data_IF_124966082964
#
_entry.id   IF_124966082964
#
_cell.length_a   1.000
_cell.length_b   1.000
_cell.length_c   1.000
_cell.angle_alpha   90.00
_cell.angle_beta   90.00
_cell.angle_gamma   90.00
#
_symmetry.space_group_name_H-M   'P 1'
#
loop_
_entity.id
_entity.type
_entity.pdbx_description
1 polymer ?
#
# COMPACT_ATOMS: atom_id res chain seq x y z
N UNK A 1 51.50 15.67 -86.29
CA UNK A 1 50.81 14.54 -85.99
C UNK A 1 50.03 14.55 -85.23
N UNK A 2 48.69 14.26 -85.18
CA UNK A 2 47.84 12.85 -84.04
C UNK A 2 47.99 13.47 -83.14
N UNK A 3 46.92 14.15 -82.31
CA UNK A 3 45.35 13.75 -82.55
C UNK A 3 44.87 12.61 -81.70
N UNK A 4 44.33 12.78 -80.12
CA UNK A 4 43.25 12.18 -79.80
C UNK A 4 43.86 11.13 -78.78
N UNK A 5 43.41 11.15 -77.59
CA UNK A 5 41.71 10.84 -76.93
C UNK A 5 42.20 12.03 -75.64
N UNK A 6 41.11 12.61 -75.27
CA UNK A 6 39.51 12.47 -75.54
C UNK A 6 39.09 11.46 -75.24
N UNK A 7 38.86 11.06 -73.89
CA UNK A 7 37.56 10.72 -73.59
C UNK A 7 36.55 11.64 -72.90
N UNK A 8 35.66 11.28 -74.68
CA UNK A 8 34.21 12.14 -74.08
C UNK A 8 33.36 11.25 -73.07
N UNK A 9 32.90 12.47 -71.82
CA UNK A 9 32.09 11.91 -71.30
C UNK A 9 32.96 11.91 -69.86
N UNK A 10 33.86 11.92 -69.56
CA UNK A 10 34.35 12.27 -67.87
C UNK A 10 34.08 13.69 -67.38
N UNK A 11 34.29 14.97 -67.93
CA UNK A 11 33.52 16.12 -67.62
C UNK A 11 32.34 16.34 -67.64
N UNK A 12 31.09 16.11 -68.59
CA UNK A 12 30.38 15.60 -68.84
C UNK A 12 29.73 14.59 -67.10
N UNK A 13 30.21 13.42 -67.08
CA UNK A 13 29.48 12.80 -66.23
C UNK A 13 30.37 13.81 -64.43
N UNK A 14 31.14 14.11 -64.51
CA UNK A 14 31.61 15.06 -63.62
C UNK A 14 30.80 16.23 -63.56
N UNK A 15 30.55 16.74 -64.52
CA UNK A 15 28.80 17.93 -64.02
C UNK A 15 27.81 17.12 -64.14
N UNK A 16 27.54 16.22 -64.37
CA UNK A 16 26.12 15.69 -64.34
C UNK A 16 26.09 15.15 -62.68
N UNK A 17 27.17 14.68 -62.17
CA UNK A 17 27.13 14.28 -60.76
C UNK A 17 27.52 15.34 -59.49
N UNK A 18 28.19 16.66 -59.67
CA UNK A 18 27.61 17.88 -59.36
C UNK A 18 26.85 18.96 -59.13
N UNK A 19 25.72 19.04 -60.46
CA UNK A 19 24.91 18.91 -60.97
C UNK A 19 23.62 18.31 -59.44
N UNK A 20 23.70 16.50 -59.73
CA UNK A 20 22.55 16.06 -58.98
C UNK A 20 22.77 16.44 -57.03
N UNK A 21 24.28 16.46 -56.88
CA UNK A 21 24.59 16.90 -55.54
C UNK A 21 23.98 17.90 -55.06
N UNK A 22 23.95 18.92 -56.21
CA UNK A 22 23.60 20.18 -55.72
C UNK A 22 22.05 20.93 -55.75
N UNK A 23 21.34 20.23 -57.25
CA UNK A 23 20.19 20.51 -57.00
C UNK A 23 18.91 19.13 -56.14
N UNK A 24 19.49 18.40 -55.07
CA UNK A 24 18.90 18.45 -53.87
C UNK A 24 17.42 17.43 -54.50
N UNK A 25 17.46 15.88 -54.69
CA UNK A 25 16.78 14.84 -54.84
C UNK A 25 17.15 13.69 -54.26
N UNK A 26 16.91 13.27 -53.31
CA UNK A 26 16.39 11.75 -52.91
C UNK A 26 18.22 11.33 -51.66
N UNK A 27 17.87 11.93 -50.78
CA UNK A 27 18.23 11.02 -49.72
C UNK A 27 17.86 11.58 -48.60
N UNK A 28 16.42 11.63 -48.31
CA UNK A 28 16.25 11.93 -46.88
C UNK A 28 16.95 11.75 -45.71
N UNK A 29 17.58 12.40 -45.04
CA UNK A 29 18.25 12.32 -43.56
C UNK A 29 16.98 11.78 -42.83
N UNK A 30 17.00 10.74 -42.65
CA UNK A 30 15.93 9.78 -41.65
C UNK A 30 16.75 9.85 -40.65
N UNK A 31 16.59 11.15 -40.05
CA UNK A 31 16.91 11.82 -38.76
C UNK A 31 15.80 11.08 -38.00
N UNK A 32 15.70 9.86 -37.84
CA UNK A 32 15.03 9.49 -36.62
C UNK A 32 15.33 10.53 -35.63
N UNK A 33 13.89 11.21 -35.67
CA UNK A 33 13.57 11.98 -34.11
C UNK A 33 13.16 10.75 -33.30
N UNK A 34 14.02 10.56 -32.74
CA UNK A 34 14.56 9.75 -31.16
C UNK A 34 13.62 10.69 -30.20
N UNK A 35 12.57 11.22 -30.99
CA UNK A 35 11.32 11.84 -29.69
C UNK A 35 11.29 10.75 -28.79
N UNK A 36 12.15 10.07 -27.70
CA UNK A 36 12.10 9.41 -26.81
C UNK A 36 11.33 10.44 -25.70
N UNK A 37 10.73 10.82 -26.00
CA UNK A 37 9.27 11.40 -24.90
C UNK A 37 8.48 9.65 -24.23
N UNK A 38 9.38 9.21 -23.62
CA UNK A 38 8.74 8.07 -22.83
C UNK A 38 8.38 8.80 -21.48
N UNK A 39 7.36 9.43 -21.60
CA UNK A 39 6.44 10.08 -20.82
C UNK A 39 6.15 8.29 -20.00
N UNK A 40 6.72 8.09 -19.35
CA UNK A 40 6.38 7.30 -18.15
C UNK A 40 5.55 7.83 -16.75
N UNK A 41 4.16 7.69 -17.00
CA UNK A 41 3.16 7.35 -16.27
C UNK A 41 3.29 6.43 -15.52
N UNK A 42 4.17 6.46 -14.66
CA UNK A 42 4.53 5.76 -13.26
C UNK A 42 3.27 6.12 -12.34
N UNK A 43 2.19 5.25 -12.66
CA UNK A 43 1.07 5.30 -11.59
C UNK A 43 1.94 5.05 -10.71
N UNK A 44 2.28 5.46 -9.49
CA UNK A 44 2.31 5.65 -7.96
C UNK A 44 1.52 4.75 -7.14
N UNK A 45 0.92 3.96 -7.52
CA UNK A 45 -0.36 3.68 -6.55
C UNK A 45 0.43 3.17 -4.93
N UNK A 46 0.63 4.07 -4.65
CA UNK A 46 0.64 3.94 -2.90
C UNK A 46 -0.06 2.98 -2.37
N UNK A 47 0.15 1.96 -2.11
CA UNK A 47 -0.60 1.01 -1.57
C UNK A 47 -0.13 1.07 0.30
N UNK A 48 -0.51 2.24 0.82
CA UNK A 48 -0.10 2.88 1.84
C UNK A 48 -0.72 3.72 2.01
N UNK A 49 -1.80 4.16 3.24
CA UNK A 49 -2.00 4.50 3.87
C UNK A 49 -0.95 5.80 4.14
N UNK A 50 -0.96 7.09 4.38
CA UNK A 50 -0.14 8.14 4.84
C UNK A 50 0.13 8.01 6.46
N UNK A 51 1.64 7.87 6.87
CA UNK A 51 1.43 7.97 8.48
C UNK A 51 0.21 9.32 9.10
N UNK A 52 -0.55 8.80 9.53
CA UNK A 52 -1.88 9.59 10.69
C UNK A 52 -1.23 9.86 11.58
N UNK A 53 -1.95 10.97 12.34
CA UNK A 53 -1.79 11.09 13.79
C UNK A 53 -1.25 9.95 14.67
N UNK A 54 -0.83 9.63 15.27
CA UNK A 54 -0.54 8.31 16.22
C UNK A 54 -1.79 8.38 17.33
N UNK A 55 -2.38 6.77 17.63
CA UNK A 55 -3.01 6.82 18.36
C UNK A 55 -2.27 7.13 20.18
N UNK A 56 -3.19 8.23 20.72
CA UNK A 56 -2.93 8.59 22.16
C UNK A 56 -2.97 7.28 23.16
N UNK A 57 -3.59 6.71 23.28
CA UNK A 57 -3.77 5.53 24.25
C UNK A 57 -4.86 4.31 23.50
N UNK A 58 -4.00 3.01 24.09
CA UNK A 58 -5.09 1.75 24.06
C UNK A 58 -4.97 1.10 25.41
N UNK A 59 -5.59 0.85 25.84
CA UNK A 59 -5.39 0.35 27.27
C UNK A 59 -6.41 -1.23 27.11
N UNK A 60 -6.61 -1.97 28.20
CA UNK A 60 -7.32 -3.04 28.11
C UNK A 60 -7.84 -3.16 29.31
N UNK A 61 -8.82 -3.76 29.84
CA UNK A 61 -9.81 -4.26 30.96
C UNK A 61 -10.33 -5.27 30.88
N UNK A 62 -10.39 -6.46 32.21
CA UNK A 62 -10.96 -7.03 32.28
C UNK A 62 -12.54 -7.28 33.06
N UNK A 63 -13.75 -7.82 32.60
CA UNK A 63 -13.97 -8.59 34.11
C UNK A 63 -13.96 -9.17 34.82
N UNK A 64 -14.82 -9.61 35.83
CA UNK A 64 -14.29 -10.85 36.42
C UNK A 64 -15.39 -11.61 36.42
N UNK A 65 -14.99 -12.83 35.80
CA UNK A 65 -13.89 -14.07 35.55
C UNK A 65 -12.96 -14.06 34.27
N UNK A 66 -13.24 -12.56 33.79
CA UNK A 66 -11.72 -12.81 32.71
C UNK A 66 -12.42 -13.19 31.38
N UNK A 67 -13.98 -13.19 31.24
CA UNK A 67 -14.35 -13.54 30.24
C UNK A 67 -14.84 -12.61 29.06
N UNK A 68 -14.05 -11.52 29.59
CA UNK A 68 -14.72 -9.98 28.10
C UNK A 68 -13.30 -9.27 28.94
N UNK A 69 -12.90 -9.02 27.82
CA UNK A 69 -11.99 -8.12 27.75
C UNK A 69 -12.29 -6.47 27.09
N UNK A 70 -12.24 -5.48 27.55
CA UNK A 70 -12.43 -4.18 27.23
C UNK A 70 -11.21 -3.08 26.65
N UNK A 71 -10.97 -2.79 25.13
CA UNK A 71 -9.80 -2.24 24.57
C UNK A 71 -10.40 -1.02 25.08
N UNK A 72 -9.84 0.00 25.63
CA UNK A 72 -10.46 1.71 25.73
C UNK A 72 -9.02 2.13 24.02
N UNK A 73 -9.80 3.01 23.46
CA UNK A 73 -8.92 3.73 22.65
C UNK A 73 -9.35 5.27 22.32
N UNK A 74 -8.42 5.88 22.35
CA UNK A 74 -7.85 7.39 22.75
C UNK A 74 -7.42 7.74 21.06
N UNK A 75 -7.88 8.87 20.46
CA UNK A 75 -7.06 9.03 19.35
C UNK A 75 -7.05 10.66 19.21
N UNK A 76 -5.89 11.33 18.82
CA UNK A 76 -6.48 12.52 18.94
C UNK A 76 -7.30 13.71 18.12
N UNK A 77 -7.23 13.24 16.81
CA UNK A 77 -8.53 13.33 16.03
C UNK A 77 -9.72 12.02 15.08
N UNK A 78 -10.47 13.16 14.78
CA UNK A 78 -11.90 11.93 14.72
C UNK A 78 -11.17 11.11 13.58
N UNK A 79 -11.94 9.83 13.80
CA UNK A 79 -11.35 8.69 13.20
C UNK A 79 -12.35 7.55 13.12
N UNK A 80 -12.12 6.26 12.24
CA UNK A 80 -12.49 5.25 11.79
C UNK A 80 -11.53 4.18 12.45
N UNK A 81 -11.94 3.12 13.91
CA UNK A 81 -11.08 1.96 14.36
C UNK A 81 -11.47 0.76 14.10
N UNK A 82 -10.30 0.28 13.61
CA UNK A 82 -10.86 -1.24 13.30
C UNK A 82 -9.51 -1.75 13.57
N UNK A 83 -9.98 -3.10 14.15
CA UNK A 83 -8.92 -4.32 14.64
C UNK A 83 -8.49 -5.76 13.82
N UNK A 84 -7.63 -5.84 13.66
CA UNK A 84 -7.42 -7.09 13.28
C UNK A 84 -5.93 -8.18 14.34
N UNK A 85 -5.97 -9.88 14.18
CA UNK A 85 -5.44 -10.01 14.95
C UNK A 85 -4.27 -10.22 13.68
N UNK A 86 -3.13 -10.73 14.80
CA UNK A 86 -1.67 -11.40 14.23
C UNK A 86 -1.65 -12.92 13.94
N UNK A 87 -1.68 -13.22 13.17
CA UNK A 87 -1.65 -14.90 12.78
C UNK A 87 -0.52 -15.43 12.66
N UNK A 88 0.04 -16.55 13.06
CA UNK A 88 0.93 -17.65 12.87
C UNK A 88 2.26 -17.18 12.14
N UNK A 89 1.63 -16.71 10.68
CA UNK A 89 2.50 -16.46 9.52
C UNK A 89 2.83 -15.12 9.45
N UNK A 90 2.88 -14.60 10.42
CA UNK A 90 2.98 -12.90 10.78
C UNK A 90 2.74 -11.97 10.01
N UNK A 91 1.17 -12.13 9.47
CA UNK A 91 0.26 -11.36 8.75
C UNK A 91 -0.90 -11.43 9.28
N UNK A 92 -1.30 -9.85 9.36
CA UNK A 92 -2.62 -9.35 10.12
C UNK A 92 -3.75 -10.09 9.23
N UNK A 93 -4.57 -11.05 9.52
CA UNK A 93 -6.13 -11.49 9.27
C UNK A 93 -7.19 -10.87 9.11
N UNK A 94 -8.05 -11.33 8.86
CA UNK A 94 -9.48 -10.27 8.73
C UNK A 94 -8.98 -9.39 9.58
N UNK A 95 -9.72 -7.56 9.29
CA UNK A 95 -9.92 -6.55 9.71
C UNK A 95 -11.46 -6.70 10.35
N UNK A 96 -11.77 -6.39 12.01
CA UNK A 96 -12.87 -6.56 11.87
C UNK A 96 -13.43 -5.27 12.11
N UNK A 97 -14.53 -4.39 12.21
CA UNK A 97 -15.06 -2.97 12.18
C UNK A 97 -14.99 -3.39 13.88
N UNK A 98 -14.53 -2.01 14.54
CA UNK A 98 -14.57 -1.08 15.86
C UNK A 98 -15.46 -0.15 16.30
N UNK A 99 -14.99 1.21 16.18
CA UNK A 99 -15.72 2.49 16.38
C UNK A 99 -15.65 2.93 15.02
N UNK A 100 -17.07 3.13 15.13
CA UNK A 100 -17.26 4.41 13.56
C UNK A 100 -17.38 5.60 14.07
N UNK A 101 -16.11 6.36 13.10
CA UNK A 101 -16.62 7.91 13.68
C UNK A 101 -16.16 8.39 15.17
N UNK A 102 -15.13 7.80 15.76
CA UNK A 102 -14.57 7.89 17.19
C UNK A 102 -13.76 9.30 17.37
N UNK A 103 -14.78 10.09 17.82
CA UNK A 103 -13.93 11.30 18.24
C UNK A 103 -12.53 11.49 18.87
N UNK A 104 -11.82 12.89 18.46
CA UNK A 104 -10.49 13.21 19.15
C UNK A 104 -10.34 13.44 20.35
N UNK A 105 -9.88 12.80 21.04
CA UNK A 105 -9.91 12.95 22.65
C UNK A 105 -10.70 12.29 23.88
N UNK A 106 -11.90 11.29 22.58
CA UNK A 106 -12.96 10.49 23.59
C UNK A 106 -12.29 9.22 23.42
N UNK A 107 -12.48 8.49 24.60
CA UNK A 107 -12.63 7.04 25.13
C UNK A 107 -13.59 6.42 23.65
N UNK A 108 -12.81 5.05 23.34
CA UNK A 108 -14.04 4.59 22.77
C UNK A 108 -13.71 3.28 22.94
N UNK A 109 -14.65 2.35 23.09
CA UNK A 109 -14.31 0.31 23.61
C UNK A 109 -14.56 -0.32 22.79
N UNK A 110 -13.89 -1.43 22.49
CA UNK A 110 -14.04 -2.33 21.67
C UNK A 110 -14.06 -3.58 22.99
N UNK A 111 -15.34 -4.33 22.34
CA UNK A 111 -15.70 -5.66 23.30
C UNK A 111 -15.31 -6.83 22.79
N UNK A 112 -14.16 -7.60 23.43
CA UNK A 112 -14.13 -9.18 23.07
C UNK A 112 -14.13 -9.77 23.99
N UNK A 113 -14.98 -10.93 23.60
CA UNK A 113 -15.87 -11.63 24.42
C UNK A 113 -14.71 -13.17 24.08
N UNK A 114 -15.02 -14.21 24.87
CA UNK A 114 -13.82 -14.78 25.20
C UNK A 114 -15.05 -16.43 25.84
N UNK A 115 -15.51 -17.46 25.03
CA UNK A 115 -16.52 -18.46 25.27
C UNK A 115 -15.62 -20.04 25.45
N UNK A 116 -16.64 -20.69 26.10
CA UNK A 116 -15.68 -21.95 25.44
C UNK A 116 -16.40 -22.74 24.23
N UNK A 117 -17.71 -22.16 24.15
CA UNK A 117 -18.12 -22.43 23.03
C UNK A 117 -17.85 -21.01 22.10
N UNK A 118 -17.51 -21.22 20.75
CA UNK A 118 -16.46 -20.59 19.99
C UNK A 118 -17.23 -19.39 19.62
N UNK A 119 -18.97 -20.45 19.32
CA UNK A 119 -20.09 -20.12 18.07
C UNK A 119 -20.84 -18.84 18.83
N UNK A 120 -20.35 -18.64 20.51
CA UNK A 120 -20.56 -17.48 21.22
C UNK A 120 -19.30 -16.31 21.74
N UNK A 121 -17.82 -16.30 20.96
CA UNK A 121 -16.99 -15.77 21.27
C UNK A 121 -17.30 -14.58 20.18
N UNK A 122 -16.16 -13.76 20.37
CA UNK A 122 -15.90 -12.22 19.36
C UNK A 122 -15.69 -12.99 17.98
N UNK A 123 -15.47 -12.59 17.31
CA UNK A 123 -15.14 -13.09 16.00
C UNK A 123 -13.50 -13.20 15.56
N UNK A 124 -12.89 -12.41 16.16
CA UNK A 124 -11.25 -12.34 16.18
C UNK A 124 -10.33 -13.28 17.49
N UNK A 125 -11.24 -14.04 18.06
CA UNK A 125 -11.37 -14.75 19.13
C UNK A 125 -11.39 -16.08 18.65
N UNK A 126 -12.36 -16.40 17.90
CA UNK A 126 -12.96 -17.86 17.00
C UNK A 126 -11.98 -17.72 15.79
N UNK A 127 -11.69 -16.92 15.49
CA UNK A 127 -10.37 -17.03 14.43
C UNK A 127 -9.00 -17.34 14.81
N UNK A 128 -8.69 -17.16 15.82
CA UNK A 128 -7.33 -17.25 16.62
C UNK A 128 -7.70 -17.86 17.78
N UNK A 129 -8.25 -19.17 17.72
CA UNK A 129 -8.56 -19.88 19.04
C UNK A 129 -6.36 -20.63 19.71
N UNK A 130 -7.12 -19.98 20.74
CA UNK A 130 -5.90 -20.09 21.73
C UNK A 130 -4.47 -19.45 21.65
N UNK A 131 -3.87 -19.06 22.88
CA UNK A 131 -2.32 -18.74 22.60
C UNK A 131 -2.24 -17.30 23.02
N UNK A 132 -1.14 -16.40 22.73
CA UNK A 132 -0.85 -14.89 22.76
C UNK A 132 -2.15 -14.43 21.73
N UNK A 133 -2.72 -13.82 21.61
CA UNK A 133 -3.43 -12.67 20.64
C UNK A 133 -2.58 -11.66 20.79
N UNK A 134 -2.16 -10.93 19.86
CA UNK A 134 -1.90 -9.74 19.62
C UNK A 134 -2.54 -8.61 18.47
N UNK A 135 -3.31 -8.31 19.07
CA UNK A 135 -4.59 -7.25 18.40
C UNK A 135 -3.95 -6.33 18.02
N UNK A 136 -3.55 -5.75 16.83
CA UNK A 136 -3.55 -4.85 16.12
C UNK A 136 -5.14 -3.59 16.09
N UNK A 137 -4.91 -2.45 16.82
CA UNK A 137 -6.02 -1.66 16.41
C UNK A 137 -5.38 -0.52 15.72
N UNK A 138 -6.36 -0.41 14.29
CA UNK A 138 -6.05 0.77 13.28
C UNK A 138 -6.80 2.08 13.36
N UNK A 139 -6.57 3.34 13.45
CA UNK A 139 -6.94 4.17 13.13
C UNK A 139 -7.02 5.14 12.08
N UNK A 140 -8.17 4.85 11.43
CA UNK A 140 -8.34 5.47 10.18
C UNK A 140 -8.95 6.96 9.93
N UNK A 141 -8.54 7.81 9.74
CA UNK A 141 -8.59 9.26 9.76
C UNK A 141 -9.40 9.82 8.14
N UNK A 142 -10.05 10.80 8.65
CA UNK A 142 -10.67 11.22 7.23
C UNK A 142 -9.79 11.70 6.26
N UNK A 143 -8.62 12.12 6.27
CA UNK A 143 -7.89 12.32 5.03
C UNK A 143 -7.04 11.12 4.75
N UNK A 144 -7.86 10.01 5.28
CA UNK A 144 -7.12 8.92 4.10
C UNK A 144 -5.78 8.25 5.15
N UNK A 145 -5.43 8.78 6.31
CA UNK A 145 -3.90 8.42 7.12
C UNK A 145 -4.27 7.54 7.69
N UNK A 146 -3.32 6.85 8.28
CA UNK A 146 -3.83 5.43 9.10
C UNK A 146 -2.91 5.68 10.23
N UNK A 147 -2.98 5.24 11.40
CA UNK A 147 -2.16 5.03 12.74
C UNK A 147 -2.34 3.33 13.00
N UNK A 148 -1.25 2.64 13.54
CA UNK A 148 -1.65 1.58 14.32
C UNK A 148 -0.77 1.16 15.79
N UNK A 149 -1.63 0.64 16.63
CA UNK A 149 -1.18 0.51 18.16
C UNK A 149 -1.41 -1.31 18.68
N UNK A 150 -0.23 -1.59 18.59
CA UNK A 150 -0.49 -3.56 18.81
C UNK A 150 -0.90 -3.57 20.66
N UNK A 151 -1.67 -4.31 20.86
CA UNK A 151 -1.50 -4.63 22.30
C UNK A 151 -1.60 -6.29 22.54
N UNK A 152 -0.71 -6.93 23.49
CA UNK A 152 -0.95 -8.22 23.76
C UNK A 152 -1.85 -9.16 24.96
N UNK A 153 -3.27 -9.74 24.01
CA UNK A 153 -4.01 -9.93 24.93
C UNK A 153 -3.42 -11.63 25.38
N UNK A 154 -3.99 -12.46 26.49
CA UNK A 154 -3.40 -14.30 26.61
C UNK A 154 -5.28 -14.66 26.42
N UNK A 155 -5.42 -15.31 25.56
CA UNK A 155 -6.30 -16.48 25.36
C UNK A 155 -6.50 -17.73 25.52
N UNK A 156 -6.88 -17.98 26.47
CA UNK A 156 -7.04 -19.35 26.75
C UNK A 156 -8.51 -20.04 26.39
N UNK A 157 -8.69 -20.70 25.35
CA UNK A 157 -10.14 -21.13 24.97
C UNK A 157 -10.54 -22.33 26.00
N UNK A 158 -9.81 -23.03 26.21
CA UNK A 158 -10.26 -24.21 27.78
C UNK A 158 -10.49 -23.91 28.45
N UNK A 159 -10.50 -22.34 29.06
CA UNK A 159 -11.19 -22.21 30.17
C UNK A 159 -12.28 -20.85 29.52
N UNK A 160 -12.03 -20.79 28.56
CA UNK A 160 -12.96 -19.31 28.02
C UNK A 160 -12.35 -18.10 28.30
N UNK A 161 -11.72 -17.71 28.57
CA UNK A 161 -11.16 -17.07 29.23
C UNK A 161 -9.68 -15.85 28.29
N UNK A 162 -9.90 -14.31 28.38
CA UNK A 162 -8.90 -13.48 27.75
C UNK A 162 -8.20 -12.80 28.79
N UNK A 163 -7.67 -12.41 28.62
CA UNK A 163 -6.98 -11.67 29.61
C UNK A 163 -5.92 -10.80 28.88
N UNK A 164 -6.10 -9.23 29.86
CA UNK A 164 -5.03 -8.15 29.32
C UNK A 164 -3.98 -8.27 29.85
N UNK A 165 -3.11 -7.47 29.22
CA UNK A 165 -1.56 -7.34 30.10
C UNK A 165 -1.40 -6.83 31.76
#
# INVERSE_FOLDING_TARGET
MKTLLRMPGAALAVGAFVLTVLLGAGAVSASALWQQSATATMSVTANGAWPGPAITSLTCTNDSPQRIATLTVTVPATATVTYAALQANGTYGTSYSGISGLLGMTPGYIVLTSNPNLALASQIVRDNPAGPLTVRVTATYPDQTAAHLNIILNNSTSNGKIICP
#
